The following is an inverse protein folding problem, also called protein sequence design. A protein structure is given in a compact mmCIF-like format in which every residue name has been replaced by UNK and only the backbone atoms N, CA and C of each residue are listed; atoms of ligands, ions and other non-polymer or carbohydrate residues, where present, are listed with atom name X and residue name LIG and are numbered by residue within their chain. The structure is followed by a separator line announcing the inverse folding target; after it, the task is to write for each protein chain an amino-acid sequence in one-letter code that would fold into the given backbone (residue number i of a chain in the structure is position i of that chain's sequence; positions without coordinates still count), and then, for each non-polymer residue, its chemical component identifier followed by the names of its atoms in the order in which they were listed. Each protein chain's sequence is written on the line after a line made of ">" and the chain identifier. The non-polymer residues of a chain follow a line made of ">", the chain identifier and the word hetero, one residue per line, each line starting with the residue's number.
data_IF_888671467171
#
_entry.id   IF_888671467171
#
_cell.length_a   1.000
_cell.length_b   1.000
_cell.length_c   1.000
_cell.angle_alpha   90.00
_cell.angle_beta   90.00
_cell.angle_gamma   90.00
#
_symmetry.space_group_name_H-M   'P 1'
#
loop_
_entity.id
_entity.type
_entity.pdbx_description
1 polymer ?
#
# COMPACT_ATOMS: atom_id res chain seq x y z
N UNK A 1 -44.21 -11.00 -14.40
CA UNK A 1 -44.61 -10.56 -13.23
C UNK A 1 -42.71 -10.99 -12.92
N UNK A 2 -41.86 -9.95 -12.74
CA UNK A 2 -41.70 -8.29 -12.91
C UNK A 2 -41.94 -8.01 -11.06
N UNK A 3 -40.62 -8.30 -10.79
CA UNK A 3 -40.44 -7.81 -9.69
C UNK A 3 -38.94 -7.45 -10.04
N UNK A 4 -38.62 -6.32 -9.78
CA UNK A 4 -37.45 -5.62 -10.11
C UNK A 4 -37.25 -4.96 -8.56
N UNK A 5 -35.74 -6.03 -8.44
CA UNK A 5 -34.98 -5.46 -7.02
C UNK A 5 -34.01 -4.47 -7.35
N UNK A 6 -34.43 -3.24 -6.56
CA UNK A 6 -33.97 -1.48 -6.47
C UNK A 6 -32.66 -1.78 -6.70
N UNK A 7 -32.18 -0.53 -7.42
CA UNK A 7 -30.85 -0.13 -7.72
C UNK A 7 -30.75 0.46 -6.22
N UNK A 8 -30.18 0.19 -5.42
CA UNK A 8 -29.36 1.04 -4.35
C UNK A 8 -27.91 1.97 -4.63
N UNK A 9 -28.51 2.44 -5.47
CA UNK A 9 -27.45 3.70 -5.99
C UNK A 9 -27.64 5.33 -4.94
N UNK A 10 -27.66 4.66 -3.53
CA UNK A 10 -26.94 5.61 -2.30
C UNK A 10 -25.69 6.46 -2.95
N UNK A 11 -25.62 8.00 -3.27
CA UNK A 11 -24.22 8.35 -3.75
C UNK A 11 -23.59 8.95 -1.97
N UNK A 12 -22.88 8.30 -1.73
CA UNK A 12 -21.60 8.78 -0.92
C UNK A 12 -21.62 10.20 -1.18
N UNK A 13 -21.91 11.17 -0.04
CA UNK A 13 -22.05 12.48 -0.20
C UNK A 13 -20.21 12.18 0.45
N UNK A 14 -19.60 12.81 -0.61
CA UNK A 14 -17.76 13.58 0.04
C UNK A 14 -17.90 14.38 0.39
N UNK A 15 -18.09 14.68 1.42
CA UNK A 15 -17.88 15.81 2.14
C UNK A 15 -16.18 16.29 1.90
N UNK A 16 -15.82 17.32 1.55
CA UNK A 16 -14.27 17.87 1.08
C UNK A 16 -13.97 18.15 2.37
N UNK A 17 -13.20 18.41 3.32
CA UNK A 17 -12.68 18.84 4.32
C UNK A 17 -12.62 21.00 3.65
N UNK A 18 -12.69 22.25 3.93
CA UNK A 18 -12.52 23.34 3.42
C UNK A 18 -10.85 23.64 3.56
N UNK A 19 -11.21 24.42 2.06
CA UNK A 19 -9.61 24.67 1.38
C UNK A 19 -9.89 26.33 2.34
N UNK A 20 -8.88 26.05 3.10
CA UNK A 20 -8.74 27.91 3.64
C UNK A 20 -7.49 28.50 2.94
N UNK A 21 -7.68 30.04 2.69
CA UNK A 21 -7.11 30.39 1.49
C UNK A 21 -5.58 30.86 2.52
N UNK A 22 -4.55 30.40 1.78
CA UNK A 22 -3.13 30.63 2.12
C UNK A 22 -2.69 31.96 1.48
N UNK A 23 -2.93 33.03 2.75
CA UNK A 23 -2.45 34.23 2.24
C UNK A 23 -1.03 34.44 2.00
N UNK A 24 -0.67 35.51 1.21
CA UNK A 24 0.70 35.44 0.00
C UNK A 24 2.09 35.86 0.83
N UNK A 25 2.23 36.43 2.13
CA UNK A 25 2.73 37.71 3.09
C UNK A 25 3.64 36.56 3.93
N UNK A 26 3.83 35.21 4.05
CA UNK A 26 5.05 35.12 5.04
C UNK A 26 6.43 34.30 4.59
N UNK A 27 6.24 34.83 3.02
CA UNK A 27 7.63 34.29 2.72
C UNK A 27 8.68 35.55 2.82
N UNK A 28 9.56 35.39 3.49
CA UNK A 28 10.44 36.12 4.14
C UNK A 28 10.50 37.11 5.06
N UNK A 29 9.90 36.91 6.36
CA UNK A 29 10.33 37.51 7.32
C UNK A 29 10.23 37.38 8.61
N UNK A 30 11.89 36.81 8.48
CA UNK A 30 12.02 36.42 10.32
C UNK A 30 13.63 36.26 10.51
N UNK A 31 14.76 36.93 9.83
CA UNK A 31 16.07 36.37 9.37
C UNK A 31 17.26 36.67 10.91
N UNK A 32 16.33 36.60 12.18
CA UNK A 32 16.88 37.16 13.57
C UNK A 32 16.67 36.46 14.88
N UNK A 33 16.22 35.02 14.76
CA UNK A 33 15.20 34.61 15.70
C UNK A 33 15.84 32.98 15.38
N UNK A 34 16.45 32.42 15.84
CA UNK A 34 16.83 30.74 15.71
C UNK A 34 15.54 30.35 16.94
N UNK A 35 14.47 30.33 16.81
CA UNK A 35 13.48 29.24 17.78
C UNK A 35 14.53 28.04 17.38
N UNK A 36 15.40 26.65 18.37
CA UNK A 36 15.96 25.86 18.06
C UNK A 36 14.87 24.68 17.34
N UNK A 37 15.30 24.14 16.67
CA UNK A 37 14.42 23.30 15.65
C UNK A 37 13.68 22.01 17.56
N UNK A 38 12.60 22.24 17.36
CA UNK A 38 12.05 21.02 18.08
C UNK A 38 12.25 20.54 17.48
N UNK A 39 13.14 19.25 18.14
CA UNK A 39 13.07 18.56 18.13
C UNK A 39 12.94 17.32 17.03
N UNK A 40 13.31 17.41 15.81
CA UNK A 40 12.50 16.56 14.30
C UNK A 40 12.99 14.90 15.02
N UNK A 41 11.97 14.38 16.05
CA UNK A 41 11.97 13.13 16.43
C UNK A 41 11.51 12.52 15.43
N UNK A 42 11.77 12.50 14.24
CA UNK A 42 11.27 11.83 13.14
C UNK A 42 11.98 10.71 13.74
N UNK A 43 10.82 9.83 14.31
CA UNK A 43 11.19 8.45 14.57
C UNK A 43 11.93 7.62 14.20
N UNK A 44 12.72 7.10 14.80
CA UNK A 44 13.61 6.25 13.63
C UNK A 44 12.71 5.01 13.23
N UNK A 45 11.25 4.86 13.69
CA UNK A 45 10.46 4.51 13.37
C UNK A 45 9.56 4.78 12.28
N UNK A 46 9.93 6.14 11.49
CA UNK A 46 9.01 7.41 10.64
C UNK A 46 10.05 7.38 9.64
N UNK A 47 11.30 6.80 9.58
CA UNK A 47 12.20 7.53 8.64
C UNK A 47 12.62 5.55 8.27
N UNK A 48 12.68 4.86 9.34
CA UNK A 48 13.81 3.25 9.37
C UNK A 48 12.18 2.51 8.66
N UNK A 49 12.81 2.22 7.44
CA UNK A 49 12.12 1.36 7.10
C UNK A 49 10.70 1.31 6.23
N UNK A 50 10.47 1.85 5.15
CA UNK A 50 9.34 2.15 4.11
C UNK A 50 8.81 0.66 3.62
N UNK A 51 9.98 -0.43 4.35
CA UNK A 51 10.13 -1.61 4.03
C UNK A 51 9.31 -2.85 5.50
N UNK A 52 8.64 -1.68 6.08
CA UNK A 52 8.03 -2.31 7.39
C UNK A 52 6.87 -2.35 6.98
N UNK A 53 6.31 -3.83 6.61
CA UNK A 53 4.71 -3.57 6.97
C UNK A 53 3.83 -4.37 7.85
N UNK A 54 2.93 -3.81 8.14
CA UNK A 54 2.25 -4.43 9.48
C UNK A 54 0.92 -4.81 8.94
N UNK A 55 0.34 -6.41 9.39
CA UNK A 55 -0.58 -6.76 9.07
C UNK A 55 -1.82 -6.37 9.73
N UNK A 56 -3.30 -6.72 10.04
CA UNK A 56 -4.59 -6.00 10.78
C UNK A 56 -4.20 -6.59 12.14
N UNK A 57 -3.69 -7.07 12.44
CA UNK A 57 -3.53 -7.74 13.82
C UNK A 57 -1.87 -6.89 14.41
N UNK A 58 -1.59 -5.79 13.84
CA UNK A 58 -0.25 -5.25 14.38
C UNK A 58 0.82 -5.75 13.77
N UNK A 59 1.32 -6.93 13.53
CA UNK A 59 2.38 -8.22 13.82
C UNK A 59 3.18 -7.25 12.59
N UNK A 60 4.10 -7.67 12.31
CA UNK A 60 4.83 -7.67 11.11
C UNK A 60 5.01 -8.53 10.01
N UNK A 61 4.36 -8.24 8.89
CA UNK A 61 3.81 -9.15 7.75
C UNK A 61 5.48 -9.98 7.10
N UNK A 62 5.39 -11.19 6.77
CA UNK A 62 6.73 -11.53 6.65
C UNK A 62 6.85 -10.63 4.72
N UNK A 63 7.30 -10.94 4.24
CA UNK A 63 7.48 -11.10 2.56
C UNK A 63 7.23 -12.79 1.99
N UNK A 64 7.04 -13.20 1.22
CA UNK A 64 6.57 -14.32 0.87
C UNK A 64 6.47 -14.43 -1.02
N UNK A 65 7.21 -15.19 -1.66
CA UNK A 65 7.39 -15.36 -2.98
C UNK A 65 6.04 -16.34 -3.67
N UNK A 66 5.48 -15.56 -4.73
CA UNK A 66 4.58 -16.22 -5.04
C UNK A 66 5.07 -17.52 -6.15
N UNK A 67 4.30 -18.81 -6.35
CA UNK A 67 4.87 -20.14 -6.95
C UNK A 67 4.03 -20.03 -8.25
N UNK A 68 2.97 -19.57 -8.45
CA UNK A 68 1.38 -20.43 -9.06
C UNK A 68 1.33 -19.43 -10.01
N UNK A 69 1.09 -20.00 -11.48
CA UNK A 69 0.62 -19.15 -12.60
C UNK A 69 1.38 -18.15 -13.55
N UNK A 70 0.80 -16.68 -13.66
CA UNK A 70 1.20 -15.44 -14.23
C UNK A 70 2.28 -14.71 -12.71
N UNK A 71 1.67 -15.30 -11.47
CA UNK A 71 2.66 -14.32 -10.52
C UNK A 71 3.95 -14.89 -10.24
N UNK A 72 4.05 -16.26 -10.83
CA UNK A 72 5.77 -17.17 -10.47
C UNK A 72 6.60 -15.83 -10.00
N UNK A 73 7.46 -16.29 -8.82
CA UNK A 73 8.26 -15.49 -8.44
C UNK A 73 8.39 -13.67 -8.07
N UNK A 74 6.48 -13.04 -7.93
CA UNK A 74 6.67 -12.38 -7.80
C UNK A 74 6.50 -12.34 -5.90
N UNK A 75 6.67 -10.53 -5.50
CA UNK A 75 7.04 -10.89 -3.56
C UNK A 75 5.77 -10.10 -3.19
N UNK A 76 5.18 -10.92 -2.28
CA UNK A 76 4.04 -10.28 -1.27
C UNK A 76 4.41 -10.22 -0.13
N UNK A 77 3.32 -9.14 0.91
CA UNK A 77 3.54 -9.36 2.21
C UNK A 77 2.39 -9.82 2.56
N UNK A 78 2.80 -10.57 3.66
CA UNK A 78 1.29 -11.49 3.94
C UNK A 78 1.33 -11.24 5.37
N UNK A 79 -0.18 -11.45 6.53
CA UNK A 79 0.37 -12.10 7.59
C UNK A 79 1.09 -13.06 8.05
N UNK A 80 1.89 -13.10 9.49
CA UNK A 80 2.46 -14.21 9.61
C UNK A 80 1.49 -15.59 9.96
N UNK A 81 0.32 -15.54 10.55
CA UNK A 81 -0.74 -16.60 10.36
C UNK A 81 -1.26 -16.64 9.05
N UNK A 82 -0.41 -16.67 7.96
CA UNK A 82 -1.06 -16.87 6.71
C UNK A 82 -1.17 -18.37 6.69
N UNK A 83 -2.53 -18.77 5.87
CA UNK A 83 -2.94 -20.36 5.55
C UNK A 83 -2.82 -21.08 7.12
N UNK A 84 -3.58 -20.00 8.19
CA UNK A 84 -4.31 -20.86 9.55
C UNK A 84 -5.47 -20.30 9.74
N UNK A 85 -6.24 -20.93 10.08
CA UNK A 85 -7.81 -20.59 10.07
C UNK A 85 -7.85 -19.24 11.14
N UNK A 86 -7.10 -18.58 11.64
CA UNK A 86 -6.74 -16.97 12.35
C UNK A 86 -6.09 -16.66 11.76
N UNK A 87 -6.51 -16.38 10.95
CA UNK A 87 -5.63 -15.16 9.24
C UNK A 87 -6.47 -13.91 9.85
N UNK A 88 -5.42 -12.94 9.54
CA UNK A 88 -6.42 -12.01 9.73
C UNK A 88 -6.49 -11.23 8.25
N UNK A 89 -6.03 -12.09 7.20
CA UNK A 89 -6.36 -11.64 5.75
C UNK A 89 -5.69 -10.59 4.88
N UNK A 90 -4.82 -10.10 5.44
CA UNK A 90 -3.90 -8.94 5.08
C UNK A 90 -2.96 -9.62 4.23
N UNK A 91 -2.90 -9.01 3.00
CA UNK A 91 -2.08 -9.09 1.77
C UNK A 91 -1.88 -8.02 0.64
N UNK A 92 -0.67 -7.69 0.58
CA UNK A 92 -0.24 -6.89 -0.41
C UNK A 92 0.86 -7.29 -1.11
N UNK A 93 0.91 -6.48 -2.51
CA UNK A 93 2.20 -7.13 -3.62
C UNK A 93 3.00 -6.32 -2.91
N UNK A 94 4.48 -6.66 -3.12
CA UNK A 94 5.57 -5.99 -2.95
C UNK A 94 6.19 -5.79 -4.19
N UNK A 95 5.84 -6.49 -5.37
CA UNK A 95 6.33 -6.09 -6.73
C UNK A 95 5.41 -5.89 -7.64
N UNK A 96 5.30 -5.25 -8.37
CA UNK A 96 4.38 -4.80 -9.71
C UNK A 96 4.24 -5.70 -10.42
N UNK A 97 2.59 -5.72 -10.71
CA UNK A 97 2.41 -6.61 -11.69
C UNK A 97 3.40 -7.13 -12.88
N UNK A 98 3.91 -8.30 -13.25
CA UNK A 98 4.42 -8.89 -14.14
C UNK A 98 3.61 -8.24 -15.82
N UNK A 99 4.82 -7.46 -16.74
CA UNK A 99 4.45 -6.83 -18.17
C UNK A 99 3.83 -7.76 -18.94
N UNK A 100 2.67 -7.58 -19.83
CA UNK A 100 2.14 -7.91 -20.71
C UNK A 100 3.25 -9.31 -21.70
N UNK A 101 4.27 -8.47 -21.93
CA UNK A 101 5.39 -9.45 -22.36
C UNK A 101 5.98 -10.47 -21.46
N UNK A 102 6.24 -10.30 -20.33
CA UNK A 102 6.74 -10.83 -19.20
C UNK A 102 5.52 -12.50 -18.56
N UNK A 103 4.26 -11.59 -18.87
CA UNK A 103 3.14 -12.80 -18.82
C UNK A 103 3.41 -14.04 -19.62
N UNK A 104 3.54 -13.20 -21.29
CA UNK A 104 3.31 -14.02 -22.27
C UNK A 104 5.01 -15.07 -22.50
N UNK A 105 5.95 -14.55 -22.04
CA UNK A 105 7.21 -15.23 -22.06
C UNK A 105 7.61 -16.15 -21.39
N UNK A 106 7.35 -15.84 -19.95
CA UNK A 106 6.89 -16.77 -18.51
C UNK A 106 7.11 -18.68 -18.85
N UNK A 107 5.43 -18.93 -19.49
CA UNK A 107 5.63 -20.29 -20.00
C UNK A 107 6.66 -20.69 -20.72
N UNK A 108 7.12 -19.87 -21.95
CA UNK A 108 7.89 -20.57 -22.67
C UNK A 108 9.31 -20.15 -22.11
N UNK A 109 10.09 -19.45 -21.03
CA UNK A 109 10.77 -19.88 -20.95
C UNK A 109 10.95 -21.21 -19.20
N UNK A 110 9.93 -21.18 -19.15
CA UNK A 110 9.87 -22.69 -18.57
C UNK A 110 10.05 -24.09 -18.70
N UNK A 111 9.59 -24.04 -19.94
CA UNK A 111 9.42 -24.95 -21.18
C UNK A 111 11.19 -25.29 -21.47
N UNK A 112 11.88 -24.33 -21.80
CA UNK A 112 13.26 -24.42 -21.74
C UNK A 112 13.98 -24.55 -21.11
N UNK A 113 13.53 -25.11 -19.99
CA UNK A 113 15.04 -24.91 -18.84
C UNK A 113 14.10 -26.35 -18.21
N UNK A 114 12.98 -26.74 -18.66
CA UNK A 114 13.09 -28.42 -17.98
C UNK A 114 13.34 -29.55 -19.16
#
# INVERSE_FOLDING_TARGET
>A
MGEEAADDQTPFLQTQPAEHPLQRTDYMDTLHHQPSPMSSSTSSYALGNRWMHFCHCGIRAPVKTSWTGGSVGRRFWVCEKYRVDDTCGYFAWLDPPTSARGTELLPLLREKIA
#
